data_IF_553702797385
#
_entry.id   IF_553702797385
#
_cell.length_a   1.000
_cell.length_b   1.000
_cell.length_c   1.000
_cell.angle_alpha   90.00
_cell.angle_beta   90.00
_cell.angle_gamma   90.00
#
_symmetry.space_group_name_H-M   'P 1'
#
loop_
_entity.id
_entity.type
_entity.pdbx_description
1 polymer ?
#
# COMPACT_ATOMS: atom_id res chain seq x y z
N UNK A 1 22.57 61.92 43.67
CA UNK A 1 22.00 62.15 44.97
C UNK A 1 21.13 63.32 45.24
N UNK A 2 19.88 62.78 46.18
CA UNK A 2 19.22 62.49 47.16
C UNK A 2 17.73 63.02 45.82
N UNK A 3 17.01 62.15 46.07
CA UNK A 3 15.69 61.97 46.74
C UNK A 3 14.12 62.97 46.20
N UNK A 4 13.40 61.67 46.18
CA UNK A 4 12.12 60.85 47.11
C UNK A 4 10.73 61.91 46.89
N UNK A 5 9.76 61.66 46.97
CA UNK A 5 8.59 61.48 47.75
C UNK A 5 7.78 62.46 47.55
N UNK A 6 5.97 62.42 46.77
CA UNK A 6 5.19 62.49 47.64
C UNK A 6 3.98 63.54 47.38
N UNK A 7 3.27 62.89 47.33
CA UNK A 7 1.36 63.85 48.12
C UNK A 7 1.49 65.23 47.41
N UNK A 8 0.07 65.36 47.10
CA UNK A 8 -0.87 65.89 48.10
C UNK A 8 -2.47 66.01 47.33
N UNK A 9 -3.62 65.31 47.41
CA UNK A 9 -5.25 65.40 48.02
C UNK A 9 -5.49 66.23 46.84
N UNK A 10 -6.60 66.19 46.97
CA UNK A 10 -8.59 65.25 47.32
C UNK A 10 -9.14 65.64 46.87
N UNK A 11 -10.30 64.87 46.82
CA UNK A 11 -12.18 64.99 47.44
C UNK A 11 -13.16 65.87 46.23
N UNK A 12 -14.14 65.82 45.55
CA UNK A 12 -15.27 64.81 46.13
C UNK A 12 -16.57 64.76 45.18
N UNK A 13 -17.14 63.85 45.18
CA UNK A 13 -18.67 63.60 45.20
C UNK A 13 -19.07 64.03 43.78
N UNK A 14 -20.52 63.20 43.68
CA UNK A 14 -21.19 62.39 44.22
C UNK A 14 -22.13 61.39 42.81
N UNK A 15 -22.96 60.08 43.10
CA UNK A 15 -23.96 59.31 43.09
C UNK A 15 -24.61 59.09 41.43
N UNK A 16 -24.55 58.35 40.84
CA UNK A 16 -25.24 57.02 40.94
C UNK A 16 -26.48 58.06 39.64
N UNK A 17 -27.55 56.76 39.16
CA UNK A 17 -27.33 55.41 38.53
C UNK A 17 -28.23 55.61 36.81
N UNK A 18 -27.83 55.02 35.78
CA UNK A 18 -28.59 54.71 34.97
C UNK A 18 -28.35 53.12 34.31
N UNK A 19 -29.20 52.43 34.98
CA UNK A 19 -28.94 50.78 34.33
C UNK A 19 -29.19 50.97 32.29
N UNK A 20 -28.61 50.45 31.62
CA UNK A 20 -29.05 49.33 30.52
C UNK A 20 -28.61 48.55 30.15
N UNK A 21 -28.65 47.53 29.81
CA UNK A 21 -28.12 46.00 29.11
C UNK A 21 -27.24 46.27 28.37
N UNK A 22 -26.59 45.27 28.20
CA UNK A 22 -25.40 44.87 27.62
C UNK A 22 -25.96 43.68 26.64
N UNK A 23 -26.19 44.03 25.36
CA UNK A 23 -26.36 42.92 24.26
C UNK A 23 -25.00 42.39 23.94
N UNK A 24 -25.22 41.13 24.46
CA UNK A 24 -23.61 40.36 24.21
C UNK A 24 -24.80 39.61 22.86
N UNK A 25 -23.99 39.80 21.61
CA UNK A 25 -23.78 39.55 20.63
C UNK A 25 -22.93 37.84 20.54
N UNK A 26 -23.61 36.28 20.93
CA UNK A 26 -23.03 35.57 20.53
C UNK A 26 -22.65 35.31 19.19
N UNK A 27 -21.96 36.27 18.42
CA UNK A 27 -21.55 35.25 17.03
C UNK A 27 -20.76 34.04 17.58
N UNK A 28 -21.60 32.72 17.24
CA UNK A 28 -21.21 31.32 17.44
C UNK A 28 -20.54 31.22 15.95
N UNK A 29 -19.16 31.87 15.92
CA UNK A 29 -18.66 31.41 14.85
C UNK A 29 -18.01 30.00 15.01
N UNK A 30 -18.78 29.12 13.98
CA UNK A 30 -19.12 27.68 14.25
C UNK A 30 -17.87 27.71 13.15
N UNK A 31 -16.54 27.15 14.34
CA UNK A 31 -15.35 26.92 13.46
C UNK A 31 -15.86 25.54 13.04
N UNK A 32 -16.19 25.52 11.85
CA UNK A 32 -15.96 24.30 10.86
C UNK A 32 -14.49 23.93 10.48
N UNK A 33 -13.98 23.48 12.09
CA UNK A 33 -12.33 22.70 11.24
C UNK A 33 -12.53 21.81 10.20
N UNK A 34 -12.51 22.53 9.11
CA UNK A 34 -11.68 21.70 7.69
C UNK A 34 -10.94 21.02 8.33
N UNK A 35 -11.70 19.44 9.11
CA UNK A 35 -10.33 18.23 8.45
C UNK A 35 -9.86 18.19 7.52
N UNK A 36 -8.61 18.55 7.31
CA UNK A 36 -7.48 18.63 6.06
C UNK A 36 -8.24 17.51 5.31
N UNK A 37 -8.65 17.27 4.66
CA UNK A 37 -8.84 16.11 3.49
C UNK A 37 -7.03 15.71 2.96
N UNK A 38 -6.59 14.90 3.82
CA UNK A 38 -5.19 14.67 3.51
C UNK A 38 -5.57 14.18 1.74
N UNK A 39 -4.88 15.26 1.02
CA UNK A 39 -4.82 14.60 -0.45
C UNK A 39 -4.17 13.50 -0.85
N UNK A 40 -5.26 12.66 -1.26
CA UNK A 40 -5.10 11.28 -1.65
C UNK A 40 -4.27 11.43 -2.68
N UNK A 41 -3.35 10.94 -2.54
CA UNK A 41 -1.82 10.36 -3.04
C UNK A 41 -2.21 10.35 -5.05
N UNK A 42 -1.65 11.58 -5.46
CA UNK A 42 -2.17 11.49 -7.28
C UNK A 42 -1.88 10.06 -7.81
N UNK A 43 -0.90 9.41 -6.78
CA UNK A 43 -0.55 7.85 -7.82
C UNK A 43 -2.01 7.13 -7.07
N UNK A 44 -3.05 7.44 -6.95
CA UNK A 44 -4.55 6.53 -7.02
C UNK A 44 -5.02 6.28 -8.81
N UNK A 45 -3.78 6.23 -9.43
CA UNK A 45 -4.21 5.77 -11.13
C UNK A 45 -4.55 3.83 -10.46
N UNK A 46 -5.21 3.47 -9.92
CA UNK A 46 -5.74 2.41 -9.34
C UNK A 46 -5.72 1.14 -10.47
N UNK A 47 -4.55 0.60 -10.96
CA UNK A 47 -4.99 -0.90 -11.71
C UNK A 47 -4.43 -2.04 -10.49
N UNK A 48 -5.35 -1.98 -9.70
CA UNK A 48 -5.77 -3.39 -8.59
C UNK A 48 -7.21 -2.95 -8.39
N UNK A 49 -8.26 -4.39 -8.15
CA UNK A 49 -9.72 -3.86 -8.05
C UNK A 49 -9.79 -3.68 -6.75
N UNK A 50 -10.66 -2.91 -6.92
CA UNK A 50 -11.76 -2.33 -5.88
C UNK A 50 -11.53 -3.09 -4.98
N UNK A 51 -12.15 -2.34 -3.42
CA UNK A 51 -11.55 -3.33 -2.27
C UNK A 51 -12.88 -4.37 -2.06
N UNK A 52 -12.52 -5.40 -2.03
CA UNK A 52 -13.68 -6.37 -1.98
C UNK A 52 -14.67 -5.95 -0.87
N UNK A 53 -16.15 -6.02 -1.47
CA UNK A 53 -17.08 -6.33 -0.29
C UNK A 53 -16.86 -7.68 0.19
N UNK A 54 -16.85 -7.25 1.62
CA UNK A 54 -16.53 -8.54 2.82
C UNK A 54 -17.07 -9.80 2.86
N UNK A 55 -18.31 -9.75 2.30
CA UNK A 55 -19.22 -10.64 2.17
C UNK A 55 -18.94 -12.36 1.11
N UNK A 56 -18.12 -11.98 0.33
CA UNK A 56 -17.31 -13.18 -0.80
C UNK A 56 -16.10 -14.01 -0.34
N UNK A 57 -16.25 -13.60 1.32
CA UNK A 57 -14.36 -13.87 1.43
C UNK A 57 -14.39 -14.95 2.65
N UNK A 58 -14.89 -15.17 2.97
CA UNK A 58 -15.17 -16.78 3.28
C UNK A 58 -14.24 -17.99 2.85
N UNK A 59 -12.57 -18.64 3.59
CA UNK A 59 -12.17 -19.48 3.24
C UNK A 59 -12.95 -21.11 2.90
N UNK A 60 -13.08 -21.46 1.97
CA UNK A 60 -14.05 -23.06 2.16
C UNK A 60 -13.55 -23.91 2.70
N UNK A 61 -12.68 -24.18 3.35
CA UNK A 61 -11.97 -25.60 4.65
C UNK A 61 -12.46 -26.69 4.17
N UNK A 62 -13.70 -26.99 4.03
CA UNK A 62 -14.33 -28.42 3.78
C UNK A 62 -13.87 -28.75 2.23
N UNK A 63 -13.90 -27.83 1.35
CA UNK A 63 -13.27 -28.14 -0.23
C UNK A 63 -11.55 -28.16 0.31
N UNK A 64 -11.02 -27.54 1.15
CA UNK A 64 -9.72 -27.11 1.15
C UNK A 64 -8.79 -28.84 1.36
N UNK A 65 -9.58 -29.31 2.43
CA UNK A 65 -9.53 -30.12 2.96
C UNK A 65 -9.46 -31.42 2.25
N UNK A 66 -10.47 -31.81 1.61
CA UNK A 66 -11.03 -32.71 0.54
C UNK A 66 -9.79 -32.62 -0.69
N UNK A 67 -9.78 -31.49 -1.27
CA UNK A 67 -9.15 -31.60 -2.30
C UNK A 67 -7.26 -31.25 -1.93
N UNK A 68 -6.93 -30.99 -1.42
CA UNK A 68 -5.48 -30.34 -0.99
C UNK A 68 -4.66 -32.07 -0.71
N UNK A 69 -3.44 -32.30 -1.41
CA UNK A 69 -2.84 -33.31 -1.79
C UNK A 69 -2.32 -33.99 -0.68
N UNK A 70 -3.02 -35.17 -0.44
CA UNK A 70 -3.12 -36.29 0.54
C UNK A 70 -1.33 -36.55 0.77
N UNK A 71 -0.57 -36.29 -0.27
CA UNK A 71 0.81 -36.52 0.31
C UNK A 71 1.80 -35.76 0.89
N UNK A 72 1.02 -34.41 1.56
CA UNK A 72 1.76 -33.49 2.78
C UNK A 72 2.02 -32.33 2.42
N UNK A 73 1.99 -31.97 0.70
CA UNK A 73 2.04 -30.66 0.31
C UNK A 73 0.55 -30.14 0.81
N UNK A 74 1.07 -28.86 1.62
CA UNK A 74 -0.44 -28.23 2.01
C UNK A 74 -1.22 -27.23 0.75
N UNK A 75 -0.83 -27.33 -0.54
CA UNK A 75 -1.02 -26.77 -1.47
C UNK A 75 -2.51 -26.98 -2.38
N UNK A 76 -3.50 -26.81 -2.68
CA UNK A 76 -4.31 -26.52 -3.64
C UNK A 76 -4.07 -25.81 -4.79
N UNK A 77 -4.20 -26.14 -6.07
CA UNK A 77 -4.31 -25.07 -7.13
C UNK A 77 -5.09 -25.35 -7.83
N UNK A 78 -6.20 -24.58 -8.43
CA UNK A 78 -7.01 -24.78 -9.85
C UNK A 78 -6.89 -23.49 -10.55
N UNK A 79 -8.03 -23.26 -11.87
CA UNK A 79 -8.28 -22.53 -12.46
C UNK A 79 -9.77 -21.85 -12.09
N UNK A 80 -10.14 -20.93 -12.32
CA UNK A 80 -11.42 -20.22 -11.84
C UNK A 80 -11.42 -18.67 -13.06
N UNK A 81 -12.57 -18.58 -13.44
CA UNK A 81 -12.93 -17.60 -14.51
C UNK A 81 -11.35 -17.08 -15.58
N UNK A 82 -10.20 -18.23 -15.70
CA UNK A 82 -8.91 -17.34 -16.53
C UNK A 82 -8.23 -17.05 -15.28
N UNK A 83 -8.29 -16.70 -14.27
CA UNK A 83 -7.33 -16.75 -12.94
C UNK A 83 -7.09 -18.17 -12.19
N UNK A 84 -5.64 -17.91 -11.94
CA UNK A 84 -5.10 -18.34 -11.21
C UNK A 84 -5.18 -19.03 -9.68
N UNK A 85 -5.32 -19.85 -9.02
CA UNK A 85 -6.14 -19.09 -7.42
C UNK A 85 -5.41 -20.71 -6.93
N UNK A 86 -4.47 -20.15 -5.88
CA UNK A 86 -3.46 -21.13 -5.20
C UNK A 86 -3.36 -20.92 -3.58
N UNK A 87 -4.46 -22.20 -2.87
CA UNK A 87 -4.91 -22.31 -1.75
C UNK A 87 -4.19 -22.97 -1.07
N UNK A 88 -3.43 -22.34 0.27
CA UNK A 88 -2.69 -23.47 1.29
C UNK A 88 -3.07 -23.14 2.54
N UNK A 89 -2.65 -24.01 3.41
CA UNK A 89 -2.27 -23.89 4.95
C UNK A 89 -1.11 -23.73 5.32
N UNK A 90 -0.99 -23.21 6.77
CA UNK A 90 0.56 -23.44 7.34
C UNK A 90 0.19 -24.47 8.57
N UNK A 91 1.54 -25.56 8.45
CA UNK A 91 1.20 -26.55 9.63
C UNK A 91 1.45 -25.78 11.39
N UNK A 92 0.96 -25.67 11.94
CA UNK A 92 1.19 -25.49 13.31
C UNK A 92 2.55 -25.78 13.63
N UNK A 93 3.63 -24.79 14.31
CA UNK A 93 4.60 -24.70 14.37
C UNK A 93 5.24 -26.38 15.29
N UNK A 94 5.67 -27.25 15.27
CA UNK A 94 6.40 -28.42 15.84
C UNK A 94 6.79 -27.68 17.19
N UNK A 95 6.25 -27.91 18.53
CA UNK A 95 6.60 -27.81 19.86
C UNK A 95 5.66 -26.60 20.41
N UNK A 96 4.68 -25.94 18.83
CA UNK A 96 3.46 -24.74 19.65
C UNK A 96 2.23 -25.45 19.66
N UNK A 97 1.38 -25.80 20.72
CA UNK A 97 0.37 -26.09 20.34
C UNK A 97 -1.00 -25.33 20.10
N UNK A 98 -0.46 -24.25 20.31
CA UNK A 98 -0.91 -22.64 20.35
C UNK A 98 -0.80 -22.04 18.62
N UNK A 99 -0.15 -22.27 17.71
CA UNK A 99 0.30 -22.47 16.58
C UNK A 99 -1.13 -22.40 16.17
N UNK A 100 -2.08 -21.85 15.80
CA UNK A 100 -3.26 -21.92 14.94
C UNK A 100 -3.40 -21.70 13.74
N UNK A 101 -3.69 -22.87 13.23
CA UNK A 101 -3.85 -23.17 11.93
C UNK A 101 -4.30 -22.45 11.24
N UNK A 102 -3.67 -21.04 9.87
CA UNK A 102 -3.84 -20.23 9.09
C UNK A 102 -4.15 -20.84 7.70
N UNK A 103 -5.30 -20.41 7.22
CA UNK A 103 -5.47 -20.62 5.13
C UNK A 103 -4.66 -19.75 4.28
N UNK A 104 -4.05 -19.56 3.29
CA UNK A 104 -4.13 -18.48 2.61
C UNK A 104 -4.60 -18.83 1.15
N UNK A 105 -4.63 -17.54 -0.18
CA UNK A 105 -5.60 -17.75 -0.92
C UNK A 105 -4.96 -16.75 -1.69
N UNK A 106 -3.47 -16.90 -2.77
CA UNK A 106 -3.31 -16.97 -3.87
C UNK A 106 -4.21 -16.39 -5.19
N UNK A 107 -4.00 -15.26 -5.83
CA UNK A 107 -5.07 -15.08 -6.99
C UNK A 107 -4.46 -14.28 -8.15
N UNK A 108 -3.97 -15.16 -8.85
CA UNK A 108 -3.44 -14.27 -10.14
C UNK A 108 -3.45 -14.50 -11.44
N UNK A 109 -3.01 -13.92 -12.31
CA UNK A 109 -3.54 -14.38 -13.76
C UNK A 109 -2.36 -14.62 -14.66
N UNK A 110 -2.48 -15.48 -15.27
CA UNK A 110 -0.75 -16.45 -16.16
C UNK A 110 -0.53 -14.77 -17.14
N UNK A 111 0.87 -14.65 -17.09
CA UNK A 111 1.41 -13.66 -17.53
C UNK A 111 1.20 -12.45 -17.08
N UNK A 112 0.77 -12.10 -15.78
CA UNK A 112 0.18 -10.42 -15.36
C UNK A 112 1.38 -10.84 -14.07
N UNK A 113 1.88 -9.83 -13.39
CA UNK A 113 2.72 -9.30 -12.28
C UNK A 113 1.81 -9.25 -11.61
N UNK A 114 0.57 -8.92 -11.25
CA UNK A 114 -0.57 -8.67 -10.27
C UNK A 114 -0.99 -9.62 -9.49
N UNK A 115 -1.29 -9.94 -7.92
CA UNK A 115 -1.18 -11.21 -7.60
C UNK A 115 -2.05 -10.50 -6.11
N UNK A 116 -3.44 -10.83 -6.11
CA UNK A 116 -4.06 -10.94 -4.71
C UNK A 116 -3.68 -11.57 -4.14
N UNK A 117 -3.55 -11.49 -2.67
CA UNK A 117 -3.46 -12.36 -1.49
C UNK A 117 -4.57 -12.12 -0.15
N UNK A 118 -4.78 -13.42 0.20
CA UNK A 118 -5.09 -13.39 1.18
C UNK A 118 -5.13 -13.96 2.33
N UNK A 119 -5.56 -14.04 3.73
CA UNK A 119 -4.93 -14.73 4.74
C UNK A 119 -6.16 -14.99 5.77
N UNK A 120 -6.56 -16.09 6.38
CA UNK A 120 -7.70 -16.26 7.13
C UNK A 120 -7.49 -16.96 8.03
N UNK A 121 -7.64 -17.18 9.32
CA UNK A 121 -7.82 -18.36 10.19
C UNK A 121 -8.47 -19.13 9.94
N UNK A 122 -8.21 -19.93 11.09
CA UNK A 122 -8.61 -21.46 11.27
C UNK A 122 -10.51 -21.59 11.29
N UNK A 123 -11.02 -20.20 11.15
CA UNK A 123 -12.37 -20.50 10.96
C UNK A 123 -12.54 -20.27 10.12
N UNK A 124 -12.21 -19.77 8.90
CA UNK A 124 -11.72 -19.49 7.57
C UNK A 124 -12.02 -17.73 7.22
N UNK A 125 -11.99 -17.31 8.25
CA UNK A 125 -12.42 -15.84 8.46
C UNK A 125 -11.24 -14.85 7.69
N UNK A 126 -11.79 -14.02 6.95
CA UNK A 126 -10.52 -12.70 6.63
C UNK A 126 -9.58 -12.56 7.09
N UNK A 127 -8.58 -12.43 7.55
CA UNK A 127 -7.62 -11.20 8.48
C UNK A 127 -6.86 -10.57 7.54
N UNK A 128 -6.34 -10.87 6.57
CA UNK A 128 -5.74 -10.12 5.83
C UNK A 128 -5.84 -10.25 4.55
N UNK A 129 -6.17 -8.77 3.26
CA UNK A 129 -6.20 -8.52 1.86
C UNK A 129 -5.34 -8.09 2.12
N UNK A 130 -4.57 -8.21 0.24
CA UNK A 130 -3.57 -7.31 0.19
C UNK A 130 -3.32 -7.94 -1.76
N UNK A 131 -2.95 -6.99 -2.38
CA UNK A 131 -2.23 -6.80 -3.40
C UNK A 131 -0.92 -6.82 -3.55
N UNK A 132 -0.13 -7.53 -4.46
CA UNK A 132 1.21 -6.91 -5.04
C UNK A 132 1.79 -7.17 -6.37
N UNK A 133 2.72 -6.77 -6.79
CA UNK A 133 3.45 -6.92 -7.61
C UNK A 133 4.40 -7.90 -7.98
N UNK A 134 3.89 -8.96 -8.14
CA UNK A 134 4.81 -10.54 -8.51
C UNK A 134 4.74 -10.75 -6.12
N UNK A 135 5.98 -10.39 -5.60
CA UNK A 135 5.96 -10.53 -5.28
C UNK A 135 6.34 -8.94 -3.50
N UNK A 136 6.25 -8.04 -4.10
CA UNK A 136 5.75 -6.79 -3.80
C UNK A 136 4.75 -6.29 -3.01
N UNK A 137 4.52 -5.85 -2.33
CA UNK A 137 3.01 -5.04 -1.98
C UNK A 137 3.34 -3.70 -2.15
N UNK A 138 1.92 -3.83 -2.59
CA UNK A 138 1.56 -2.29 -3.69
C UNK A 138 -0.13 -2.24 -3.03
N UNK A 139 -0.16 -0.40 -3.17
CA UNK A 139 -1.51 0.26 -2.79
C UNK A 139 -1.47 -0.07 -1.47
N UNK A 140 -2.83 -0.59 -1.11
CA UNK A 140 -3.39 -0.28 0.22
C UNK A 140 -2.91 -2.05 0.99
N UNK A 141 -2.38 -2.38 1.92
CA UNK A 141 -2.79 -3.97 2.60
C UNK A 141 -4.22 -3.17 3.88
N UNK A 142 -5.01 -4.51 3.90
CA UNK A 142 -5.88 -4.49 5.36
C UNK A 142 -5.83 -5.26 5.47
N UNK A 143 -5.77 -5.02 7.32
CA UNK A 143 -5.85 -6.21 8.36
C UNK A 143 -7.28 -6.23 9.47
N UNK A 144 -8.25 -7.19 9.29
CA UNK A 144 -9.25 -7.38 9.89
C UNK A 144 -9.18 -8.37 11.42
N UNK A 145 -10.22 -7.50 12.63
CA UNK A 145 -10.76 -8.28 13.54
C UNK A 145 -11.20 -9.33 12.92
N UNK A 146 -11.54 -9.92 14.59
CA UNK A 146 -12.44 -11.07 13.98
C UNK A 146 -14.11 -11.16 14.14
N UNK A 147 -14.13 -9.87 14.15
CA UNK A 147 -15.95 -9.47 13.64
C UNK A 147 -15.93 -9.10 11.86
N UNK A 148 -14.48 -9.18 11.58
CA UNK A 148 -14.57 -8.61 10.21
C UNK A 148 -14.42 -6.95 9.77
N UNK A 149 -14.07 -6.65 11.09
CA UNK A 149 -13.75 -4.93 11.16
C UNK A 149 -12.24 -4.74 10.70
N UNK A 150 -12.05 -3.42 9.45
CA UNK A 150 -10.87 -3.07 9.18
C UNK A 150 -9.88 -2.71 10.90
N UNK A 151 -8.74 -3.33 11.13
CA UNK A 151 -7.96 -2.36 12.22
C UNK A 151 -6.49 -1.92 11.91
N UNK A 152 -6.74 -2.05 10.44
CA UNK A 152 -5.61 -2.18 10.19
C UNK A 152 -5.27 -1.58 8.63
N UNK A 153 -4.62 -0.57 8.29
CA UNK A 153 -4.54 0.29 6.57
C UNK A 153 -3.28 0.21 6.45
N UNK A 154 -2.08 -0.66 5.85
CA UNK A 154 -0.74 0.32 5.33
C UNK A 154 -0.67 0.54 3.85
N UNK A 155 -0.09 1.42 3.63
CA UNK A 155 0.06 2.43 2.12
C UNK A 155 1.34 1.78 1.67
N UNK A 156 1.60 1.10 0.86
CA UNK A 156 3.14 1.17 0.18
C UNK A 156 3.19 1.66 -0.84
N UNK A 157 2.22 2.97 -1.08
CA UNK A 157 2.55 3.46 -2.08
C UNK A 157 3.08 4.85 -1.62
N UNK A 158 3.56 4.93 -0.43
CA UNK A 158 4.03 6.30 0.13
C UNK A 158 5.25 7.16 -0.02
N UNK A 159 6.07 6.20 -0.67
CA UNK A 159 7.53 6.21 -0.67
C UNK A 159 8.04 6.43 -2.19
N UNK A 160 7.00 6.51 -3.10
CA UNK A 160 7.46 6.32 -4.13
C UNK A 160 6.22 7.82 -5.24
N UNK A 161 6.99 8.27 -6.14
CA UNK A 161 6.49 9.52 -6.66
C UNK A 161 5.88 8.94 -7.82
N UNK A 162 5.69 7.99 -8.07
CA UNK A 162 5.17 7.19 -9.69
C UNK A 162 4.37 6.14 -9.08
N UNK A 163 3.92 5.33 -9.51
CA UNK A 163 2.70 4.30 -9.28
C UNK A 163 3.55 3.07 -10.68
N UNK A 164 3.53 1.84 -10.37
CA UNK A 164 3.83 0.98 -11.65
C UNK A 164 3.06 1.02 -12.25
N UNK A 165 1.58 1.70 -12.73
CA UNK A 165 1.02 2.27 -13.71
C UNK A 165 2.02 3.03 -14.95
N UNK A 166 2.19 4.68 -13.87
CA UNK A 166 2.98 5.61 -14.45
C UNK A 166 4.17 5.02 -14.56
N UNK A 167 4.50 3.99 -14.49
CA UNK A 167 6.29 3.63 -15.04
C UNK A 167 5.57 2.75 -16.25
N UNK A 168 4.58 1.48 -16.02
CA UNK A 168 4.33 1.32 -17.34
C UNK A 168 3.98 2.27 -18.31
N UNK A 169 3.52 3.29 -18.32
CA UNK A 169 2.71 4.14 -19.73
C UNK A 169 4.26 4.81 -19.60
N UNK A 170 5.26 5.38 -19.24
CA UNK A 170 6.34 5.56 -19.47
C UNK A 170 7.17 4.97 -20.05
N UNK A 171 7.22 3.50 -19.92
CA UNK A 171 8.52 2.42 -20.90
C UNK A 171 7.39 2.15 -21.95
N UNK A 172 6.34 2.12 -21.80
CA UNK A 172 5.60 2.07 -23.13
C UNK A 172 5.65 3.21 -24.25
N UNK A 173 5.57 4.01 -24.28
CA UNK A 173 6.04 5.30 -24.80
C UNK A 173 7.17 5.40 -25.39
N UNK A 174 8.07 5.64 -24.26
CA UNK A 174 9.69 5.30 -24.13
C UNK A 174 10.35 4.26 -25.03
N UNK A 175 9.92 2.57 -25.18
CA UNK A 175 10.47 1.84 -25.55
C UNK A 175 9.75 0.75 -26.52
N UNK A 176 8.61 0.72 -26.14
CA UNK A 176 7.56 -0.28 -26.29
C UNK A 176 7.47 -1.49 -25.50
N UNK A 177 7.83 -1.37 -24.35
CA UNK A 177 7.51 -2.28 -23.19
C UNK A 177 6.65 -2.34 -22.02
N UNK A 178 5.95 -3.13 -22.29
CA UNK A 178 5.08 -3.63 -21.35
C UNK A 178 5.47 -4.32 -20.13
N UNK A 179 5.44 -3.59 -18.86
CA UNK A 179 5.48 -4.29 -17.45
C UNK A 179 4.41 -5.05 -16.83
N UNK A 180 3.40 -4.90 -17.54
CA UNK A 180 2.41 -5.89 -17.02
C UNK A 180 2.11 -7.06 -17.61
N UNK A 181 2.88 -7.69 -18.79
CA UNK A 181 3.45 -8.89 -19.55
C UNK A 181 4.30 -9.34 -18.91
N UNK A 182 4.54 -10.61 -18.39
CA UNK A 182 5.83 -10.85 -17.64
C UNK A 182 6.36 -11.93 -18.64
N UNK A 183 6.00 -11.42 -20.05
CA UNK A 183 7.36 -12.29 -20.65
C UNK A 183 7.75 -11.41 -21.30
N UNK A 184 7.39 -9.78 -21.53
CA UNK A 184 8.41 -9.02 -21.47
C UNK A 184 9.11 -8.05 -21.11
N UNK A 185 8.91 -8.40 -19.70
CA UNK A 185 9.73 -7.45 -18.75
C UNK A 185 9.27 -7.95 -17.33
N UNK A 186 10.02 -7.92 -16.22
CA UNK A 186 10.28 -8.36 -14.96
C UNK A 186 10.15 -7.06 -14.07
N UNK A 187 9.55 -6.26 -13.73
CA UNK A 187 10.02 -5.02 -12.96
C UNK A 187 9.66 -5.26 -11.24
N UNK A 188 10.26 -4.53 -10.47
CA UNK A 188 10.40 -3.99 -9.46
C UNK A 188 10.44 -2.69 -9.49
N UNK A 189 10.27 -2.65 -7.79
CA UNK A 189 10.63 -1.74 -6.94
C UNK A 189 11.73 -1.79 -5.50
N UNK A 190 12.77 -0.11 -5.76
CA UNK A 190 13.98 -0.75 -4.99
C UNK A 190 13.89 0.71 -4.28
N UNK A 191 13.68 0.91 -2.98
CA UNK A 191 13.58 1.63 -1.78
C UNK A 191 14.76 2.04 -1.10
N UNK A 192 15.91 1.20 -1.47
CA UNK A 192 17.46 1.44 -0.88
C UNK A 192 17.99 1.15 -1.28
N UNK A 193 19.44 1.54 -1.56
CA UNK A 193 20.64 1.60 -1.75
C UNK A 193 21.71 1.54 -0.55
N UNK A 194 22.68 0.37 -0.67
CA UNK A 194 23.40 0.39 0.32
C UNK A 194 23.87 1.53 0.65
N UNK A 195 24.49 2.41 -0.45
CA UNK A 195 25.47 3.72 -0.69
C UNK A 195 24.21 4.89 -0.41
N UNK A 196 22.81 4.93 -1.22
CA UNK A 196 21.84 5.92 -0.55
C UNK A 196 20.71 5.63 -0.04
N UNK A 197 20.06 5.43 0.99
CA UNK A 197 19.48 4.95 1.23
C UNK A 197 18.08 5.79 1.19
N UNK A 198 17.69 6.88 0.41
CA UNK A 198 16.66 7.51 0.19
C UNK A 198 16.58 7.13 -1.55
N UNK A 199 17.00 6.77 -1.99
CA UNK A 199 17.27 6.51 -3.52
C UNK A 199 15.93 5.51 -4.18
N UNK A 200 15.36 6.12 -4.42
CA UNK A 200 14.09 5.12 -5.09
C UNK A 200 14.01 5.05 -6.54
N UNK A 201 13.93 4.00 -6.79
CA UNK A 201 14.16 3.52 -8.30
C UNK A 201 13.55 2.10 -8.87
N UNK A 202 12.88 1.84 -10.08
CA UNK A 202 12.03 1.05 -10.65
C UNK A 202 13.15 0.13 -11.30
N UNK A 203 13.79 -1.22 -10.96
CA UNK A 203 14.56 -2.09 -11.42
C UNK A 203 13.64 -3.07 -12.44
N UNK A 204 13.79 -2.79 -14.05
CA UNK A 204 12.90 -3.46 -15.10
C UNK A 204 14.29 -4.48 -15.72
N UNK A 205 13.72 -5.89 -15.97
CA UNK A 205 15.11 -6.88 -16.49
C UNK A 205 14.00 -7.36 -17.37
N UNK A 206 14.44 -6.43 -18.53
CA UNK A 206 13.59 -6.83 -20.08
C UNK A 206 14.09 -8.06 -20.91
N UNK A 207 13.41 -9.12 -21.05
CA UNK A 207 13.40 -10.48 -21.85
C UNK A 207 13.30 -10.35 -23.36
N UNK A 208 14.07 -10.57 -23.92
CA UNK A 208 14.26 -11.02 -25.02
C UNK A 208 14.24 -11.88 -25.65
N UNK A 209 12.36 -12.31 -26.34
CA UNK A 209 11.70 -13.39 -26.97
C UNK A 209 13.26 -14.28 -27.48
N UNK A 210 13.57 -13.40 -28.62
CA UNK A 210 15.03 -14.31 -29.26
C UNK A 210 15.99 -14.85 -29.16
N UNK A 211 16.36 -14.42 -28.02
CA UNK A 211 17.73 -14.83 -27.37
C UNK A 211 17.83 -14.25 -25.93
N UNK A 212 17.96 -14.97 -24.73
CA UNK A 212 18.26 -14.56 -23.42
C UNK A 212 19.35 -14.02 -23.15
N UNK A 213 19.96 -14.62 -24.05
CA UNK A 213 21.45 -13.22 -23.93
C UNK A 213 21.00 -11.77 -24.41
N UNK A 214 20.40 -11.42 -25.11
CA UNK A 214 20.10 -10.17 -25.03
C UNK A 214 19.43 -9.45 -24.34
N UNK A 215 18.91 -9.99 -22.96
CA UNK A 215 18.28 -10.05 -21.52
C UNK A 215 18.82 -8.30 -21.10
N UNK A 216 18.21 -7.17 -20.56
CA UNK A 216 18.84 -6.20 -20.48
C UNK A 216 18.30 -5.74 -18.92
N UNK A 217 19.08 -4.70 -18.76
CA UNK A 217 18.24 -4.07 -17.60
C UNK A 217 17.90 -3.23 -17.54
N UNK A 218 16.70 -2.66 -17.52
CA UNK A 218 16.61 -0.76 -16.76
C UNK A 218 16.31 -0.58 -15.87
N UNK A 219 16.56 0.86 -15.34
CA UNK A 219 17.03 1.11 -13.70
C UNK A 219 16.23 2.79 -14.18
N UNK A 220 14.98 2.96 -13.89
CA UNK A 220 14.24 4.28 -13.89
C UNK A 220 14.16 4.76 -12.27
N UNK A 221 14.89 6.00 -11.99
CA UNK A 221 14.83 6.82 -10.94
C UNK A 221 13.48 7.46 -10.81
N UNK A 222 12.90 7.59 -9.74
CA UNK A 222 11.64 7.46 -9.59
C UNK A 222 11.61 9.37 -9.14
N UNK A 223 12.74 9.55 -8.80
CA UNK A 223 12.63 11.41 -8.99
C UNK A 223 12.59 12.06 -10.21
N UNK A 224 13.57 11.57 -11.48
CA UNK A 224 13.86 12.38 -12.51
C UNK A 224 12.94 11.48 -13.63
N UNK A 225 12.98 10.33 -13.72
CA UNK A 225 12.44 9.19 -14.87
C UNK A 225 13.48 8.99 -15.98
N UNK A 226 14.69 9.42 -15.25
CA UNK A 226 15.99 9.14 -15.98
C UNK A 226 16.00 7.61 -16.46
N UNK A 227 16.41 7.26 -17.37
CA UNK A 227 16.67 5.82 -17.72
C UNK A 227 18.21 5.37 -17.90
N UNK A 228 18.59 4.57 -16.78
CA UNK A 228 19.93 3.95 -17.72
C UNK A 228 19.71 2.52 -18.06
N UNK A 229 20.38 1.93 -18.68
CA UNK A 229 20.34 0.52 -19.66
C UNK A 229 21.83 0.16 -19.46
N UNK A 230 21.41 -1.62 -18.69
CA UNK A 230 22.69 -2.19 -18.46
C UNK A 230 22.84 -3.74 -19.49
N UNK A 231 23.06 -3.71 -20.84
CA UNK A 231 22.97 -4.71 -21.66
C UNK A 231 24.57 -5.66 -21.66
N UNK A 232 24.20 -6.48 -21.71
CA UNK A 232 25.42 -7.37 -21.70
C UNK A 232 25.94 -7.10 -22.90
N UNK A 233 27.33 -6.63 -22.98
CA UNK A 233 28.26 -6.47 -23.97
C UNK A 233 28.64 -8.04 -24.38
N UNK A 234 28.04 -8.35 -25.17
CA UNK A 234 28.36 -9.56 -25.87
C UNK A 234 29.99 -9.02 -26.30
N UNK A 235 31.27 -9.54 -25.64
CA UNK A 235 32.39 -9.37 -25.86
C UNK A 235 32.35 -10.36 -27.12
N UNK A 236 32.97 -9.70 -28.42
CA UNK A 236 32.86 -11.57 -29.30
C UNK A 236 34.46 -11.56 -29.18
N UNK A 237 34.30 -12.86 -29.30
CA UNK A 237 35.91 -13.27 -29.15
C UNK A 237 36.04 -13.75 -30.82
#
# INVERSE_FOLDING_TARGET
MRISRNNCLRYEKTIAPFVSLIIYSFLLSSCIAKTAEKTESKNAKIIAEEKPALDSSRFDIKRFEEKKDKYGSPNYEFVENGRNIRQLSDKPERGSPDSLKYYAEEISKKWNPFVIRKKYDYKGQLRRWSTTFRQESINKSYEYDESGKIIKITNYEEKFKHSFADIREFLLKAKGIDIYDTRQAIARRVNHRYEDPTQVYYDIYVLDKKDEKNDYRIVIFDDTLQITEYRNENKSK
#
